data_IF_621708301956
#
_entry.id   IF_621708301956
#
_cell.length_a   1.000
_cell.length_b   1.000
_cell.length_c   1.000
_cell.angle_alpha   90.00
_cell.angle_beta   90.00
_cell.angle_gamma   90.00
#
_symmetry.space_group_name_H-M   'P 1'
#
loop_
_entity.id
_entity.type
_entity.pdbx_description
1 polymer ?
#
# COMPACT_ATOMS: atom_id res chain seq x y z
N UNK A 1 4.21 13.90 23.44
CA UNK A 1 4.92 13.63 22.43
C UNK A 1 4.20 12.47 21.20
N UNK A 2 4.67 12.68 19.80
CA UNK A 2 4.21 11.95 19.00
C UNK A 2 5.27 10.74 18.36
N UNK A 3 4.78 9.74 18.28
CA UNK A 3 6.27 8.55 17.74
C UNK A 3 5.30 8.03 16.41
N UNK A 4 5.87 7.93 15.35
CA UNK A 4 5.62 6.90 14.09
C UNK A 4 6.59 6.39 14.29
N UNK A 5 6.13 5.17 13.65
CA UNK A 5 6.96 3.54 13.48
C UNK A 5 6.05 3.43 11.99
N UNK A 6 7.14 3.09 10.89
CA UNK A 6 7.01 2.12 10.04
C UNK A 6 7.07 1.06 9.95
N UNK A 7 6.30 -0.14 9.64
CA UNK A 7 6.84 -1.80 9.59
C UNK A 7 5.78 -2.31 8.72
N UNK A 8 5.83 -3.67 8.44
CA UNK A 8 5.19 -4.44 7.84
C UNK A 8 3.40 -4.87 8.69
N UNK A 9 2.55 -4.92 7.81
CA UNK A 9 0.80 -4.57 8.46
C UNK A 9 1.24 -6.15 9.66
N UNK A 10 1.48 -7.23 9.48
CA UNK A 10 1.66 -7.86 10.87
C UNK A 10 2.34 -7.84 11.55
N UNK A 11 2.91 -7.22 11.89
CA UNK A 11 4.19 -6.55 12.73
C UNK A 11 3.70 -5.34 13.88
N UNK A 12 2.83 -4.48 13.13
CA UNK A 12 2.24 -3.77 13.51
C UNK A 12 1.20 -3.53 14.21
N UNK A 13 0.09 -4.93 13.53
CA UNK A 13 -1.16 -5.54 14.38
C UNK A 13 -0.45 -6.03 15.56
N UNK A 14 0.63 -7.04 15.90
CA UNK A 14 1.55 -7.52 16.55
C UNK A 14 1.94 -6.57 17.72
N UNK A 15 2.18 -5.45 17.43
CA UNK A 15 2.73 -4.18 18.63
C UNK A 15 1.55 -3.48 19.25
N UNK A 16 0.18 -3.07 17.96
CA UNK A 16 -0.96 -3.07 18.74
C UNK A 16 -1.55 -3.86 19.99
N UNK A 17 -1.15 -5.49 19.83
CA UNK A 17 -1.87 -6.35 20.61
C UNK A 17 -0.99 -6.14 21.62
N UNK A 18 0.88 -5.92 21.49
CA UNK A 18 1.24 -6.13 22.96
C UNK A 18 1.50 -4.55 23.72
N UNK A 19 0.45 -3.86 23.41
CA UNK A 19 0.45 -2.39 23.69
C UNK A 19 1.30 -1.66 23.65
N UNK A 20 2.49 -1.83 22.60
CA UNK A 20 3.46 -1.44 22.11
C UNK A 20 2.66 0.37 21.16
N UNK A 21 2.27 0.08 20.64
CA UNK A 21 1.53 1.10 19.25
C UNK A 21 0.40 1.20 19.71
N UNK A 22 -0.17 2.94 20.09
CA UNK A 22 -1.39 2.99 20.49
C UNK A 22 -2.46 2.78 19.10
N UNK A 23 -1.91 3.15 17.95
CA UNK A 23 -2.81 3.73 16.95
C UNK A 23 -1.91 2.95 15.97
N UNK A 24 -2.50 1.87 14.86
CA UNK A 24 -1.90 1.72 13.49
C UNK A 24 -2.81 1.19 12.47
N UNK A 25 -2.25 1.94 11.20
CA UNK A 25 -2.88 1.97 10.53
C UNK A 25 -2.34 0.89 9.46
N UNK A 26 -2.58 -0.18 9.40
CA UNK A 26 -2.64 -1.34 7.97
C UNK A 26 -3.38 -2.16 7.22
N UNK A 27 -2.65 -2.34 6.17
CA UNK A 27 -3.33 -3.53 5.66
C UNK A 27 -3.82 -4.35 6.61
N UNK A 28 -5.13 -5.35 5.52
CA UNK A 28 -5.75 -6.45 6.83
C UNK A 28 -6.44 -7.63 5.68
N UNK A 29 -6.44 -8.86 6.01
CA UNK A 29 -7.23 -9.67 5.12
C UNK A 29 -8.68 -9.55 5.81
N UNK A 30 -8.95 -10.36 4.63
CA UNK A 30 -10.60 -10.40 4.75
C UNK A 30 -11.43 -10.97 6.40
N UNK A 31 -12.24 -10.30 6.62
CA UNK A 31 -12.76 -10.94 7.66
C UNK A 31 -12.60 -9.90 9.10
N UNK A 32 -13.55 -10.58 10.52
CA UNK A 32 -12.98 -9.40 11.67
C UNK A 32 -11.89 -9.01 12.26
N UNK A 33 -11.17 -8.10 12.70
CA UNK A 33 -10.38 -7.98 13.18
C UNK A 33 -10.68 -7.48 14.50
N UNK A 34 -9.97 -8.27 15.58
CA UNK A 34 -10.16 -7.25 17.10
C UNK A 34 -9.10 -5.42 16.71
N UNK A 35 -9.95 -4.71 17.80
CA UNK A 35 -9.87 -3.04 17.91
C UNK A 35 -9.86 -2.51 16.60
N UNK A 36 -10.37 -2.78 15.19
CA UNK A 36 -10.72 -2.57 14.12
C UNK A 36 -11.84 -1.18 14.25
N UNK A 37 -11.17 -0.13 14.26
CA UNK A 37 -12.63 1.30 13.73
C UNK A 37 -13.04 1.44 12.94
N UNK A 38 -12.05 1.41 11.30
CA UNK A 38 -12.30 1.98 10.06
C UNK A 38 -11.75 1.19 9.48
N UNK A 39 -12.49 0.85 8.16
CA UNK A 39 -11.51 0.39 6.74
C UNK A 39 -11.82 0.80 5.55
N UNK A 40 -11.38 0.81 4.96
CA UNK A 40 -10.66 1.40 3.52
C UNK A 40 -10.55 0.41 2.14
N UNK A 41 -11.06 0.30 1.15
CA UNK A 41 -10.45 -0.29 0.16
C UNK A 41 -9.43 0.26 -0.81
N UNK A 42 -8.07 -0.09 -0.76
CA UNK A 42 -7.40 0.70 -1.82
C UNK A 42 -6.73 -0.32 -3.01
N UNK A 43 -6.78 0.74 -4.48
CA UNK A 43 -6.73 -0.12 -5.52
C UNK A 43 -5.45 -0.10 -6.22
N UNK A 44 -4.22 -0.58 -5.78
CA UNK A 44 -3.09 -0.39 -6.16
C UNK A 44 -2.95 -0.16 -7.94
N UNK A 45 -2.45 0.56 -8.06
CA UNK A 45 -1.64 0.69 -9.75
C UNK A 45 -0.06 0.55 -9.99
N UNK A 46 -0.50 0.35 -11.50
CA UNK A 46 1.50 -0.14 -11.94
C UNK A 46 1.84 1.17 -12.07
N UNK A 47 3.02 1.54 -11.36
CA UNK A 47 3.82 3.57 -11.92
C UNK A 47 4.95 2.57 -12.29
N UNK A 48 5.06 3.48 -13.34
CA UNK A 48 5.99 3.84 -14.06
C UNK A 48 6.85 5.38 -14.41
N UNK A 49 8.02 5.16 -14.44
CA UNK A 49 8.22 6.66 -14.81
C UNK A 49 7.92 6.98 -16.52
N UNK A 50 7.18 8.03 -16.59
CA UNK A 50 7.00 8.64 -18.05
C UNK A 50 7.83 8.07 -19.07
N UNK A 51 9.43 8.15 -18.58
CA UNK A 51 10.26 7.44 -20.06
C UNK A 51 10.63 6.29 -19.86
N UNK A 52 9.77 5.24 -19.37
CA UNK A 52 10.09 3.87 -19.52
C UNK A 52 9.32 3.22 -20.35
N UNK A 53 9.98 3.05 -21.52
CA UNK A 53 9.50 1.71 -22.17
C UNK A 53 9.58 0.55 -21.70
N UNK A 54 8.36 -0.08 -21.81
CA UNK A 54 8.24 -1.31 -21.57
C UNK A 54 7.84 -2.31 -22.95
N UNK A 55 8.95 -3.12 -23.54
CA UNK A 55 8.72 -4.05 -24.46
C UNK A 55 8.35 -5.61 -23.84
N UNK A 56 7.35 -6.11 -24.42
CA UNK A 56 6.91 -7.39 -24.06
C UNK A 56 7.55 -8.52 -24.13
N UNK A 57 8.22 -8.74 -24.46
CA UNK A 57 9.70 -9.60 -24.42
C UNK A 57 10.01 -9.41 -23.05
N UNK A 58 10.62 -8.64 -22.32
CA UNK A 58 11.47 -8.74 -21.10
C UNK A 58 10.48 -8.90 -19.66
N UNK A 59 11.40 -9.33 -18.86
CA UNK A 59 10.60 -9.44 -17.92
C UNK A 59 10.45 -8.29 -16.93
N UNK A 60 9.46 -7.98 -16.51
CA UNK A 60 8.77 -6.77 -15.74
C UNK A 60 9.84 -6.60 -14.86
N UNK A 61 10.93 -5.47 -14.59
CA UNK A 61 11.73 -5.15 -13.66
C UNK A 61 11.03 -4.45 -12.17
N UNK A 62 10.88 -5.20 -11.24
CA UNK A 62 9.84 -4.64 -10.08
C UNK A 62 10.54 -3.89 -9.02
N UNK A 63 10.25 -2.95 -8.67
CA UNK A 63 10.87 -2.35 -7.23
C UNK A 63 9.76 -2.99 -6.51
N UNK A 64 9.94 -3.93 -5.36
CA UNK A 64 9.00 -4.18 -4.19
C UNK A 64 9.63 -3.80 -2.59
N UNK A 65 8.14 -3.51 -2.09
CA UNK A 65 9.04 -4.01 -0.64
C UNK A 65 9.60 -4.96 0.31
N UNK A 66 9.99 -5.47 1.20
CA UNK A 66 10.45 -5.94 1.94
C UNK A 66 8.93 -7.20 1.92
N UNK A 67 9.63 -8.68 1.31
CA UNK A 67 8.78 -10.14 1.90
C UNK A 67 8.01 -9.50 2.80
N UNK A 68 6.70 -10.11 2.66
CA UNK A 68 5.21 -10.35 3.65
C UNK A 68 4.52 -8.78 3.24
N UNK A 69 4.95 -7.71 2.57
CA UNK A 69 4.18 -6.64 2.05
C UNK A 69 3.20 -7.14 1.49
N UNK A 70 1.89 -6.74 1.53
CA UNK A 70 0.72 -6.65 0.82
C UNK A 70 1.00 -6.54 -0.90
N UNK A 71 1.63 -5.44 -1.15
CA UNK A 71 1.93 -4.41 -2.48
C UNK A 71 2.82 -5.49 -2.89
N UNK A 72 3.59 -6.29 -2.90
CA UNK A 72 4.86 -6.88 -3.50
C UNK A 72 3.80 -8.23 -3.52
N UNK A 73 3.00 -9.18 -2.99
CA UNK A 73 2.36 -10.20 -2.90
C UNK A 73 1.20 -10.06 -4.26
N UNK A 74 0.16 -8.56 -3.97
CA UNK A 74 -0.47 -8.27 -5.32
C UNK A 74 0.18 -8.37 -6.45
N UNK A 75 1.57 -7.28 -6.73
CA UNK A 75 2.09 -7.27 -7.77
C UNK A 75 2.72 -8.98 -8.46
N UNK A 76 2.77 -9.96 -7.58
CA UNK A 76 3.54 -10.82 -8.14
C UNK A 76 2.29 -12.07 -8.64
N UNK A 77 1.34 -12.03 -8.03
CA UNK A 77 0.36 -12.35 -8.00
C UNK A 77 -0.48 -12.34 -9.46
N UNK A 78 -0.76 -10.45 -9.67
CA UNK A 78 -0.88 -10.52 -10.83
C UNK A 78 -0.57 -10.75 -12.23
N UNK A 79 1.30 -11.10 -12.22
CA UNK A 79 1.95 -10.89 -13.00
C UNK A 79 2.06 -12.68 -13.18
N UNK A 80 2.17 -13.20 -12.22
CA UNK A 80 1.69 -14.53 -12.33
C UNK A 80 1.03 -15.19 -12.79
N UNK A 81 -0.42 -14.66 -12.81
CA UNK A 81 -1.57 -14.79 -13.12
C UNK A 81 -1.84 -14.47 -14.40
N UNK A 82 -1.01 -13.85 -15.48
CA UNK A 82 -0.75 -13.07 -16.34
C UNK A 82 0.33 -14.06 -17.42
N UNK A 83 0.87 -14.71 -16.87
CA UNK A 83 2.14 -15.88 -17.21
C UNK A 83 3.26 -14.78 -17.26
N UNK A 84 3.25 -13.60 -17.08
CA UNK A 84 4.03 -12.31 -17.37
C UNK A 84 5.64 -12.63 -16.43
N UNK A 85 6.69 -13.04 -17.61
CA UNK A 85 7.90 -12.91 -16.56
C UNK A 85 8.05 -11.58 -15.66
N UNK A 86 9.02 -11.83 -14.30
CA UNK A 86 9.04 -10.23 -13.63
C UNK A 86 10.67 -10.73 -13.00
N UNK A 87 11.66 -9.95 -12.35
CA UNK A 87 12.31 -10.05 -11.74
C UNK A 87 12.50 -8.59 -10.80
N UNK A 88 12.82 -9.30 -9.44
CA UNK A 88 13.24 -7.99 -8.64
C UNK A 88 14.27 -7.25 -8.98
N UNK A 89 14.21 -6.08 -9.11
CA UNK A 89 15.72 -5.36 -9.26
C UNK A 89 15.63 -4.34 -8.46
N UNK A 90 14.73 -3.71 -7.63
CA UNK A 90 14.90 -2.95 -6.47
C UNK A 90 14.29 -3.51 -5.28
N UNK A 91 14.80 -3.51 -3.82
CA UNK A 91 14.11 -4.15 -2.67
C UNK A 91 14.58 -2.52 -1.37
N UNK A 92 13.55 -2.18 -1.24
CA UNK A 92 13.78 -1.33 0.15
C UNK A 92 12.50 -1.10 1.00
N UNK A 93 12.63 -0.73 2.37
CA UNK A 93 11.13 -0.86 3.29
C UNK A 93 10.52 0.02 3.37
N UNK A 94 11.07 1.67 2.43
CA UNK A 94 9.90 2.83 2.73
C UNK A 94 9.81 3.23 1.16
N UNK A 95 8.67 3.72 0.62
CA UNK A 95 7.72 4.26 -0.45
C UNK A 95 8.26 5.10 -0.97
N UNK A 96 9.43 6.12 -0.29
CA UNK A 96 10.38 7.49 -1.29
C UNK A 96 11.52 6.28 -2.07
N UNK A 97 11.88 5.06 -1.35
CA UNK A 97 13.00 4.67 -2.04
C UNK A 97 12.57 4.35 -3.35
N UNK A 98 11.38 3.36 -3.30
CA UNK A 98 10.25 2.65 -4.65
C UNK A 98 10.28 4.11 -5.50
N UNK A 99 9.88 5.20 -5.07
CA UNK A 99 9.57 6.27 -5.50
C UNK A 99 10.69 6.72 -6.43
N UNK A 100 11.87 7.23 -5.95
CA UNK A 100 12.78 7.46 -6.72
C UNK A 100 13.26 6.51 -7.58
N UNK A 101 13.48 5.35 -6.98
CA UNK A 101 13.74 3.81 -8.46
C UNK A 101 12.76 4.29 -9.58
N UNK A 102 11.39 3.90 -9.02
CA UNK A 102 10.38 4.24 -10.34
C UNK A 102 10.84 5.87 -11.53
N UNK A 103 11.12 6.55 -10.55
CA UNK A 103 11.27 8.03 -11.60
C UNK A 103 12.60 8.04 -11.74
N UNK A 104 13.42 7.42 -12.08
CA UNK A 104 15.15 6.90 -12.47
C UNK A 104 14.96 5.75 -13.47
N UNK A 105 13.62 5.19 -13.70
CA UNK A 105 13.63 4.33 -14.98
C UNK A 105 13.77 3.12 -14.65
N UNK A 106 14.45 2.80 -13.11
CA UNK A 106 14.99 1.77 -12.75
C UNK A 106 13.65 0.35 -12.61
N UNK A 107 12.60 0.71 -12.54
CA UNK A 107 11.95 -0.36 -12.25
C UNK A 107 10.39 -0.13 -12.14
N UNK A 108 9.49 -0.63 -12.31
CA UNK A 108 7.76 -0.54 -12.32
C UNK A 108 7.99 -1.00 -10.57
N UNK A 109 6.62 -0.05 -10.14
CA UNK A 109 6.09 -0.69 -8.75
C UNK A 109 5.09 -0.60 -8.81
N UNK A 110 3.74 -0.95 -7.61
CA UNK A 110 2.69 -0.54 -7.02
C UNK A 110 2.48 0.41 -5.63
N UNK A 111 1.80 1.35 -6.67
CA UNK A 111 1.42 2.82 -5.64
C UNK A 111 0.02 2.68 -5.19
N UNK A 112 0.09 3.46 -4.89
CA UNK A 112 -1.69 4.26 -4.63
C UNK A 112 -1.56 5.68 -5.64
N UNK A 113 -2.58 5.72 -6.24
CA UNK A 113 -2.63 7.48 -7.14
C UNK A 113 -1.98 8.24 -6.84
N UNK A 114 -3.14 8.23 -5.06
CA UNK A 114 -2.62 9.27 -4.15
C UNK A 114 -0.55 9.48 -4.04
N UNK A 115 -0.11 8.29 -3.68
CA UNK A 115 1.60 8.33 -3.80
C UNK A 115 1.63 8.25 -5.16
N UNK A 116 1.67 8.41 -6.41
CA UNK A 116 2.30 8.57 -7.33
C UNK A 116 2.72 10.16 -7.29
N UNK A 117 4.07 10.09 -8.20
CA UNK A 117 4.56 11.50 -8.06
C UNK A 117 4.36 12.10 -9.38
N UNK A 118 4.78 13.36 -9.87
CA UNK A 118 4.90 14.07 -10.65
C UNK A 118 5.99 13.18 -11.55
N UNK A 119 5.72 12.96 -13.41
CA UNK A 119 6.88 12.16 -13.91
C UNK A 119 6.62 10.54 -13.96
N UNK A 120 5.81 9.87 -12.89
CA UNK A 120 5.31 8.57 -13.27
C UNK A 120 3.68 8.50 -14.05
N UNK A 121 3.95 7.85 -14.71
CA UNK A 121 2.57 6.85 -15.14
C UNK A 121 2.10 5.77 -15.13
N UNK A 122 0.58 5.55 -14.78
CA UNK A 122 0.26 4.82 -14.42
C UNK A 122 0.16 3.38 -15.85
N UNK A 123 0.89 2.18 -15.62
CA UNK A 123 0.82 0.75 -16.84
C UNK A 123 -0.95 0.11 -16.60
N UNK A 124 -1.20 -0.26 -17.76
CA UNK A 124 -2.65 -0.52 -18.26
C UNK A 124 -2.59 -2.47 -18.77
N UNK A 125 -3.68 -2.43 -18.74
CA UNK A 125 -4.12 -3.79 -19.37
C UNK A 125 -3.45 -4.47 -21.00
N UNK A 126 -3.50 -2.67 -21.60
CA UNK A 126 -3.45 -2.71 -23.05
C UNK A 126 -1.87 -2.84 -23.15
N UNK A 127 -0.88 -1.88 -22.05
CA UNK A 127 0.62 -2.17 -22.46
C UNK A 127 1.07 -4.15 -21.23
N UNK A 128 -0.03 -5.00 -21.45
CA UNK A 128 0.25 -6.10 -20.92
C UNK A 128 0.42 -5.75 -18.80
N UNK A 129 -0.04 -5.00 -18.18
CA UNK A 129 -0.05 -5.06 -17.01
C UNK A 129 -0.95 -5.45 -16.26
N UNK A 130 -1.35 -6.59 -15.48
CA UNK A 130 -3.11 -6.82 -15.19
C UNK A 130 -3.44 -6.07 -14.30
N UNK A 131 -4.93 -6.07 -13.84
CA UNK A 131 -4.82 -5.14 -12.93
C UNK A 131 -4.99 -6.03 -11.46
N UNK A 132 -4.36 -5.38 -10.36
CA UNK A 132 -3.77 -5.96 -9.02
C UNK A 132 -5.45 -6.08 -8.29
N UNK A 133 -5.26 -7.32 -7.89
CA UNK A 133 -6.77 -7.05 -6.94
C UNK A 133 -6.33 -6.10 -5.55
N UNK A 134 -7.67 -5.55 -5.16
CA UNK A 134 -7.54 -4.50 -3.61
C UNK A 134 -7.04 -4.84 -2.69
N UNK A 135 -6.66 -4.10 -1.71
CA UNK A 135 -6.40 -4.72 -0.62
C UNK A 135 -7.21 -3.68 -0.06
N UNK A 136 -7.41 -4.06 1.24
CA UNK A 136 -8.58 -3.80 2.74
C UNK A 136 -6.84 -2.92 3.54
N UNK A 137 -7.35 -1.77 3.94
CA UNK A 137 -6.77 -1.10 4.73
C UNK A 137 -7.70 -0.58 5.83
N UNK A 138 -7.05 -1.20 7.41
CA UNK A 138 -7.69 -0.28 8.43
C UNK A 138 -6.96 0.07 9.56
N UNK A 139 -7.63 1.20 9.99
CA UNK A 139 -7.65 2.20 11.41
C UNK A 139 -7.70 1.29 12.25
N UNK A 140 -6.74 1.25 13.13
CA UNK A 140 -7.21 0.09 14.65
C UNK A 140 -6.51 0.95 15.40
N UNK A 141 -6.85 0.77 17.12
CA UNK A 141 -6.83 1.26 18.26
C UNK A 141 -7.81 0.81 19.37
N UNK A 142 -7.20 0.62 20.50
CA UNK A 142 -7.92 0.22 21.73
C UNK A 142 -8.49 0.99 22.61
N UNK A 143 -9.92 1.87 22.30
CA UNK A 143 -10.49 2.51 22.72
C UNK A 143 -10.37 3.53 24.31
N UNK A 144 -10.60 2.18 24.85
CA UNK A 144 -10.71 2.93 26.41
C UNK A 144 -8.64 3.64 26.52
N UNK A 145 -8.39 3.23 25.81
CA UNK A 145 -6.83 3.75 26.27
C UNK A 145 -6.13 5.03 25.30
N UNK A 146 -6.90 5.64 24.91
CA UNK A 146 -6.70 6.41 23.70
C UNK A 146 -6.39 7.85 25.27
N UNK A 147 -5.59 8.82 24.88
CA UNK A 147 -5.78 10.54 25.16
C UNK A 147 -6.81 10.77 24.88
N UNK A 148 -7.20 11.95 24.72
CA UNK A 148 -7.63 12.94 24.19
C UNK A 148 -7.22 13.53 22.96
N UNK A 149 -5.86 13.66 23.02
CA UNK A 149 -5.07 13.77 22.33
C UNK A 149 -4.91 12.95 20.92
N UNK A 150 -4.58 11.51 21.24
CA UNK A 150 -5.02 10.36 20.56
C UNK A 150 -6.54 10.24 19.78
N UNK A 151 -7.38 10.90 20.69
CA UNK A 151 -8.65 10.94 20.02
C UNK A 151 -8.83 11.84 18.72
N UNK A 152 -8.31 12.83 18.57
CA UNK A 152 -7.59 13.61 17.63
C UNK A 152 -7.59 13.47 17.01
N UNK A 153 -6.21 12.45 17.03
CA UNK A 153 -5.61 12.17 15.73
C UNK A 153 -6.16 11.07 14.94
N UNK A 154 -6.85 10.19 16.05
CA UNK A 154 -8.00 9.42 14.86
C UNK A 154 -8.57 10.48 13.68
N UNK A 155 -9.55 11.02 14.77
CA UNK A 155 -10.31 11.77 13.81
C UNK A 155 -9.91 12.47 12.75
N UNK A 156 -8.70 13.14 12.66
CA UNK A 156 -7.76 13.71 11.62
C UNK A 156 -7.19 13.03 10.65
N UNK A 157 -6.92 11.69 11.19
CA UNK A 157 -6.47 10.20 10.02
C UNK A 157 -7.41 9.71 9.00
N UNK A 158 -8.77 9.61 10.15
CA UNK A 158 -9.99 9.33 9.35
C UNK A 158 -10.49 10.39 8.16
N UNK A 159 -10.27 11.85 8.69
CA UNK A 159 -10.66 12.90 7.47
C UNK A 159 -9.91 12.82 6.28
N UNK A 160 -8.34 12.78 7.00
CA UNK A 160 -7.26 12.70 6.01
C UNK A 160 -7.45 11.22 4.75
N UNK A 161 -7.78 10.02 5.10
CA UNK A 161 -8.21 8.87 4.67
C UNK A 161 -9.05 8.62 4.02
N UNK A 162 -10.56 9.58 4.27
CA UNK A 162 -11.82 9.59 3.51
C UNK A 162 -11.47 10.48 2.73
N UNK A 163 -10.99 11.58 2.46
CA UNK A 163 -10.42 12.39 1.42
C UNK A 163 -9.63 12.07 0.25
N UNK A 164 -8.49 10.94 0.84
CA UNK A 164 -7.92 10.24 -0.55
C UNK A 164 -8.82 9.25 -1.08
N UNK A 165 -9.72 8.22 -0.63
CA UNK A 165 -10.49 7.30 -0.12
C UNK A 165 -11.87 7.88 -1.45
N UNK A 166 -11.86 9.22 -1.46
CA UNK A 166 -13.07 9.65 -2.42
C UNK A 166 -13.33 9.23 -3.44
N UNK A 167 -12.83 8.04 -4.30
CA UNK A 167 -12.66 7.57 -5.46
C UNK A 167 -13.33 6.29 -5.57
N UNK A 168 -13.44 5.53 -3.96
CA UNK A 168 -13.74 4.23 -3.63
C UNK A 168 -15.21 4.54 -2.63
N UNK A 169 -16.07 4.02 -2.59
CA UNK A 169 -17.47 3.55 -2.14
C UNK A 169 -16.78 3.24 -1.05
N UNK A 170 -17.39 3.41 -0.14
CA UNK A 170 -17.45 2.88 1.48
C UNK A 170 -18.21 1.11 1.36
N UNK A 171 -17.72 0.04 2.01
CA UNK A 171 -18.47 -1.35 1.92
C UNK A 171 -19.63 -0.69 3.50
N UNK A 172 -20.74 -1.12 3.04
CA UNK A 172 -21.49 -1.49 4.00
C UNK A 172 -21.30 -2.55 5.44
N UNK A 173 -21.34 -1.80 6.44
CA UNK A 173 -21.20 -2.80 7.64
C UNK A 173 -21.52 -3.96 7.91
#
# INVERSE_FOLDING_TARGET
DLEIHCDLSRELLQQLRSDDLDIIVATMPTGRMPYLSRSWIEQPVWAASEALEMTGERPVPLGAHLEGCDYRSRMIEALDGAARRWRIVYTGPGISGLQNAVLNGLCVTALTRATMLPGMRELHVDEGFPRMEPLRVGLFYKHPRLSAAGLQLVSDLVASLESVGSGVNPLPN
#
